data_IF_266564390930
#
_entry.id   IF_266564390930
#
_cell.length_a   1.000
_cell.length_b   1.000
_cell.length_c   1.000
_cell.angle_alpha   90.00
_cell.angle_beta   90.00
_cell.angle_gamma   90.00
#
_symmetry.space_group_name_H-M   'P 1'
#
loop_
_entity.id
_entity.type
_entity.pdbx_description
1 polymer ?
#
# COMPACT_ATOMS: atom_id res chain seq x y z
N UNK A 1 -24.54 10.35 5.44
CA UNK A 1 -24.26 9.39 4.21
C UNK A 1 -24.34 8.01 4.73
N UNK A 2 -25.01 7.18 3.52
CA UNK A 2 -25.64 5.62 3.36
C UNK A 2 -23.94 4.95 3.50
N UNK A 3 -24.05 4.22 4.24
CA UNK A 3 -22.64 2.98 4.55
C UNK A 3 -22.37 2.68 2.73
N UNK A 4 -23.63 2.35 1.61
CA UNK A 4 -22.93 2.32 0.52
C UNK A 4 -22.22 3.62 -0.15
N UNK A 5 -22.74 4.77 0.23
CA UNK A 5 -21.68 6.63 -0.34
C UNK A 5 -20.72 6.39 0.28
N UNK A 6 -20.37 5.77 1.28
CA UNK A 6 -18.73 6.11 1.39
C UNK A 6 -17.96 4.74 0.53
N UNK A 7 -18.30 3.85 0.91
CA UNK A 7 -18.19 2.64 -0.20
C UNK A 7 -17.66 2.82 -1.70
N UNK A 8 -18.54 3.37 -2.39
CA UNK A 8 -18.58 3.79 -3.64
C UNK A 8 -17.25 5.26 -3.29
N UNK A 9 -17.22 6.14 -2.67
CA UNK A 9 -16.60 7.38 -2.50
C UNK A 9 -14.48 6.21 -2.35
N UNK A 10 -14.30 5.25 -1.37
CA UNK A 10 -13.66 4.68 -1.12
C UNK A 10 -13.16 3.72 -2.08
N UNK A 11 -13.88 3.35 -3.09
CA UNK A 11 -13.61 2.43 -4.42
C UNK A 11 -13.16 3.53 -5.37
N UNK A 12 -14.00 4.54 -5.32
CA UNK A 12 -13.33 5.99 -6.50
C UNK A 12 -12.05 6.64 -6.29
N UNK A 13 -11.71 6.66 -4.71
CA UNK A 13 -10.67 7.20 -4.75
C UNK A 13 -9.13 6.08 -4.99
N UNK A 14 -9.84 4.79 -4.69
CA UNK A 14 -8.70 3.87 -4.98
C UNK A 14 -8.05 3.47 -6.29
N UNK A 15 -9.47 3.69 -7.48
CA UNK A 15 -9.10 4.03 -8.56
C UNK A 15 -8.59 4.75 -9.16
N UNK A 16 -8.73 6.17 -8.69
CA UNK A 16 -7.89 7.10 -9.22
C UNK A 16 -6.65 7.05 -8.27
N UNK A 17 -5.96 6.75 -7.49
CA UNK A 17 -4.99 6.31 -6.73
C UNK A 17 -4.18 5.32 -7.96
N UNK A 18 -4.38 3.95 -7.35
CA UNK A 18 -3.90 2.74 -8.18
C UNK A 18 -3.80 2.77 -9.76
N UNK A 19 -5.08 2.49 -10.29
CA UNK A 19 -5.62 2.33 -11.77
C UNK A 19 -4.48 3.75 -12.67
N UNK A 20 -5.30 4.89 -12.44
CA UNK A 20 -4.80 6.08 -13.09
C UNK A 20 -3.93 6.59 -12.59
N UNK A 21 -3.25 6.44 -11.04
CA UNK A 21 -1.67 6.42 -10.93
C UNK A 21 -1.85 8.21 -10.63
N UNK A 22 -2.83 8.67 -10.45
CA UNK A 22 -3.09 10.06 -9.60
C UNK A 22 -2.19 10.54 -8.33
N UNK A 23 -1.68 11.56 -8.13
CA UNK A 23 -1.19 11.98 -6.69
C UNK A 23 -2.10 11.92 -6.38
N UNK A 24 -2.47 12.30 -4.69
CA UNK A 24 -3.29 12.27 -3.21
C UNK A 24 -3.92 13.56 -3.55
N UNK A 25 -2.61 14.73 -3.73
CA UNK A 25 -3.17 15.74 -4.00
C UNK A 25 -4.02 16.01 -4.91
N UNK A 26 -3.88 15.88 -6.61
CA UNK A 26 -5.22 16.21 -7.64
C UNK A 26 -6.00 15.67 -7.34
N UNK A 27 -5.84 14.21 -6.35
CA UNK A 27 -7.20 13.46 -5.91
C UNK A 27 -8.05 14.20 -5.06
N UNK A 28 -7.27 14.65 -4.19
CA UNK A 28 -8.34 15.55 -2.91
C UNK A 28 -8.79 17.19 -3.97
N UNK A 29 -8.09 17.55 -4.52
CA UNK A 29 -8.47 18.92 -5.06
C UNK A 29 -10.04 18.53 -6.35
N UNK A 30 -9.62 17.32 -6.78
CA UNK A 30 -10.61 16.44 -7.81
C UNK A 30 -11.91 16.79 -7.09
N UNK A 31 -11.89 15.67 -5.88
CA UNK A 31 -13.15 15.31 -4.72
C UNK A 31 -13.60 16.33 -4.32
N UNK A 32 -12.78 17.38 -4.11
CA UNK A 32 -13.00 18.82 -2.94
C UNK A 32 -13.10 18.09 -1.17
N UNK A 33 -11.84 17.29 -1.13
CA UNK A 33 -11.09 16.57 -0.29
C UNK A 33 -10.07 16.90 0.50
N UNK A 34 -9.58 16.56 1.78
CA UNK A 34 -8.56 17.18 2.19
C UNK A 34 -7.62 15.76 1.81
N UNK A 35 -6.23 16.54 1.56
CA UNK A 35 -5.28 15.30 1.02
C UNK A 35 -5.04 14.38 2.28
N UNK A 36 -5.18 14.60 3.39
CA UNK A 36 -5.13 13.83 4.69
C UNK A 36 -6.09 12.53 4.79
N UNK A 37 -7.55 13.36 4.21
CA UNK A 37 -8.70 12.07 3.86
C UNK A 37 -8.14 11.22 3.43
N UNK A 38 -7.44 11.52 1.63
CA UNK A 38 -7.52 10.50 0.71
C UNK A 38 -6.57 9.63 1.01
N UNK A 39 -5.47 10.39 1.54
CA UNK A 39 -4.38 9.54 2.36
C UNK A 39 -4.93 8.23 3.12
N UNK A 40 -6.03 8.47 4.09
CA UNK A 40 -6.32 7.70 5.05
C UNK A 40 -7.21 6.97 4.39
N UNK A 41 -7.91 7.10 3.30
CA UNK A 41 -8.88 6.44 2.31
C UNK A 41 -7.95 5.13 1.90
N UNK A 42 -6.93 5.53 1.23
CA UNK A 42 -5.82 5.08 0.09
C UNK A 42 -5.69 3.76 1.51
N UNK A 43 -5.35 3.65 3.14
CA UNK A 43 -5.19 3.20 3.58
C UNK A 43 -6.21 2.09 4.10
N UNK A 44 -7.18 2.49 4.25
CA UNK A 44 -7.95 2.02 4.56
C UNK A 44 -8.50 0.78 3.56
N UNK A 45 -8.73 1.67 2.44
CA UNK A 45 -8.85 0.59 1.18
C UNK A 45 -7.93 -0.63 1.02
N UNK A 46 -6.99 -0.81 1.50
CA UNK A 46 -5.98 -1.67 1.55
C UNK A 46 -6.56 -2.80 2.67
N UNK A 47 -6.34 -1.79 4.29
CA UNK A 47 -7.10 -2.74 5.28
C UNK A 47 -8.19 -3.46 5.59
N UNK A 48 -9.27 -3.05 4.25
CA UNK A 48 -10.20 -3.27 4.30
C UNK A 48 -10.64 -4.56 3.25
N UNK A 49 -9.40 -4.61 2.18
CA UNK A 49 -9.45 -5.74 0.97
C UNK A 49 -10.39 -5.19 -0.14
N UNK A 50 -10.74 -3.97 0.04
CA UNK A 50 -11.16 -3.01 -1.03
C UNK A 50 -9.62 -3.26 -2.55
N UNK A 51 -8.53 -3.13 -1.71
CA UNK A 51 -7.66 -3.05 -2.60
C UNK A 51 -6.75 -4.50 -2.58
N UNK A 52 -5.89 -4.95 -3.32
CA UNK A 52 -4.72 -5.86 -3.38
C UNK A 52 -3.83 -6.04 -4.17
N UNK A 53 -2.56 -5.48 -2.97
CA UNK A 53 -1.27 -4.96 -3.89
C UNK A 53 -0.79 -6.75 -4.14
N UNK A 54 -0.16 -6.91 -5.32
CA UNK A 54 0.92 -7.87 -5.58
C UNK A 54 1.83 -7.61 -6.39
N UNK A 55 2.77 -7.88 -5.49
CA UNK A 55 4.45 -7.61 -6.23
C UNK A 55 5.20 -9.18 -6.70
N UNK A 56 4.81 -8.98 -8.40
CA UNK A 56 5.89 -9.57 -8.96
C UNK A 56 7.15 -9.67 -8.95
N UNK A 57 7.48 -11.13 -8.23
CA UNK A 57 9.23 -11.39 -7.89
C UNK A 57 9.63 -11.59 -9.73
N UNK A 58 10.44 -11.28 -10.18
CA UNK A 58 11.14 -11.32 -11.51
C UNK A 58 12.11 -12.73 -11.04
N UNK A 59 12.32 -13.63 -12.09
CA UNK A 59 12.94 -14.74 -12.12
C UNK A 59 14.34 -14.67 -11.20
N UNK A 60 15.21 -15.24 -10.72
CA UNK A 60 16.54 -15.03 -10.05
C UNK A 60 16.84 -14.19 -8.46
N UNK A 61 15.48 -13.83 -8.30
CA UNK A 61 15.35 -13.20 -7.07
C UNK A 61 14.83 -13.79 -5.97
N UNK A 62 16.18 -14.71 -4.99
CA UNK A 62 15.73 -15.35 -4.03
C UNK A 62 15.61 -14.15 -3.06
N UNK A 63 14.49 -13.33 -2.87
CA UNK A 63 14.44 -12.67 -1.49
C UNK A 63 14.06 -13.29 -0.29
N UNK A 64 13.59 -14.32 -0.20
CA UNK A 64 14.18 -15.03 1.13
C UNK A 64 14.97 -16.08 1.54
N UNK A 65 15.79 -15.90 0.57
CA UNK A 65 17.08 -17.07 0.36
C UNK A 65 18.16 -15.90 1.42
N UNK A 66 17.75 -14.47 0.58
CA UNK A 66 19.05 -13.50 0.85
C UNK A 66 18.20 -12.66 2.67
N UNK A 67 17.11 -12.67 2.52
CA UNK A 67 16.58 -12.73 4.31
C UNK A 67 17.02 -13.63 4.86
N UNK A 68 17.01 -14.76 4.53
CA UNK A 68 17.53 -16.31 5.38
C UNK A 68 19.01 -15.70 5.76
N UNK A 69 19.85 -15.95 4.62
CA UNK A 69 21.57 -15.22 5.07
C UNK A 69 21.70 -14.28 5.67
N UNK A 70 20.55 -13.18 5.48
CA UNK A 70 21.42 -11.49 6.44
C UNK A 70 20.72 -12.32 7.72
N UNK A 71 19.77 -12.89 8.50
CA UNK A 71 19.35 -13.03 9.43
C UNK A 71 20.58 -13.93 10.09
N UNK A 72 21.07 -15.19 9.60
CA UNK A 72 22.29 -16.03 9.70
C UNK A 72 23.34 -14.86 10.16
N UNK A 73 23.48 -14.17 9.13
CA UNK A 73 24.84 -13.52 9.31
C UNK A 73 24.70 -12.50 11.00
N UNK A 74 23.73 -11.74 10.81
CA UNK A 74 23.02 -10.95 12.17
C UNK A 74 23.44 -11.50 13.43
N UNK A 75 22.96 -12.75 13.24
CA UNK A 75 22.64 -13.65 14.75
C UNK A 75 24.20 -13.93 15.45
N UNK A 76 25.60 -14.54 13.94
CA UNK A 76 26.64 -14.59 14.21
C UNK A 76 27.61 -13.50 14.75
N UNK A 77 27.01 -12.36 14.05
CA UNK A 77 28.18 -10.70 14.15
C UNK A 77 27.21 -10.18 16.11
N UNK A 78 25.90 -10.87 16.59
CA UNK A 78 25.29 -10.56 18.02
C UNK A 78 26.41 -11.59 18.81
N UNK A 79 26.58 -12.51 18.71
CA UNK A 79 27.27 -13.65 19.45
C UNK A 79 28.93 -13.63 19.53
N UNK A 80 29.27 -12.24 18.91
CA UNK A 80 30.55 -12.18 19.29
C UNK A 80 30.85 -10.79 19.81
N UNK A 81 29.75 -10.15 19.96
CA UNK A 81 30.21 -9.05 21.17
C UNK A 81 29.28 -9.14 22.40
#
# INVERSE_FOLDING_TARGET
MSKQDEQRLLVKIATLYYSEGMKQAEIATSLHLSQSFVSRAITRCVKERVVKISVIQPPNMFMGLEAAIRARQSAINFMFY
#
